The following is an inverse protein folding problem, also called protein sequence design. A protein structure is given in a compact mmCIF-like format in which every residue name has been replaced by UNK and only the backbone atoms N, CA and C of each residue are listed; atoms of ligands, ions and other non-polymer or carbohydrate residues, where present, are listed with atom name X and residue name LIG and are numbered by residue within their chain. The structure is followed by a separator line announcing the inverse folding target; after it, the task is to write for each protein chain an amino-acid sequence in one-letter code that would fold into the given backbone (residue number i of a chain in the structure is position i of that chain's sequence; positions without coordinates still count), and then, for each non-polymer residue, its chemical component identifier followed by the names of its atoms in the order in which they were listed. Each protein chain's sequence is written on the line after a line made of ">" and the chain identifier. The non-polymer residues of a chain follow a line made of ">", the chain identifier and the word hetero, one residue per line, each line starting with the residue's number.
data_IF_533727868657
#
_entry.id   IF_533727868657
#
_cell.length_a   1.000
_cell.length_b   1.000
_cell.length_c   1.000
_cell.angle_alpha   90.00
_cell.angle_beta   90.00
_cell.angle_gamma   90.00
#
_symmetry.space_group_name_H-M   'P 1'
#
loop_
_entity.id
_entity.type
_entity.pdbx_description
1 polymer ?
#
# COMPACT_ATOMS: atom_id res chain seq x y z
N UNK A 1 8.75 -9.03 4.12
CA UNK A 1 8.60 -7.90 5.13
C UNK A 1 9.32 -8.69 6.21
N UNK A 2 8.41 -9.50 6.33
CA UNK A 2 8.65 -10.44 8.09
C UNK A 2 10.83 -10.86 7.64
N UNK A 3 10.77 -11.64 6.68
CA UNK A 3 11.74 -11.97 5.58
C UNK A 3 12.80 -11.03 5.98
N UNK A 4 12.86 -9.28 5.73
CA UNK A 4 13.63 -8.68 5.57
C UNK A 4 13.89 -7.84 6.79
N UNK A 5 13.15 -8.28 7.97
CA UNK A 5 13.41 -7.62 9.35
C UNK A 5 12.14 -6.71 9.96
N UNK A 6 11.35 -7.03 9.38
CA UNK A 6 10.08 -6.16 9.75
C UNK A 6 9.92 -6.24 11.15
N UNK A 7 9.72 -7.59 11.62
CA UNK A 7 10.08 -7.53 13.45
C UNK A 7 10.70 -6.89 14.14
N UNK A 8 12.08 -7.21 13.63
CA UNK A 8 12.80 -6.01 14.71
C UNK A 8 13.15 -4.13 14.22
N UNK A 9 12.16 -4.28 12.78
CA UNK A 9 11.88 -2.80 12.64
C UNK A 9 11.02 -2.40 13.97
N UNK A 10 9.90 -3.29 13.78
CA UNK A 10 8.73 -2.48 14.30
C UNK A 10 8.58 -2.40 15.65
N UNK A 11 9.87 -3.89 16.48
CA UNK A 11 10.27 -3.63 17.92
C UNK A 11 10.60 -2.71 18.71
N UNK A 12 11.29 -1.34 17.39
CA UNK A 12 12.06 -0.27 18.20
C UNK A 12 10.57 1.10 18.47
N UNK A 13 9.30 0.52 17.75
CA UNK A 13 8.41 1.78 17.86
C UNK A 13 7.85 0.62 19.25
N UNK A 14 7.99 -0.04 19.46
CA UNK A 14 7.21 -1.10 20.77
C UNK A 14 7.07 -0.20 22.06
N UNK A 15 5.96 -0.22 22.88
CA UNK A 15 5.95 0.92 24.11
C UNK A 15 4.88 -0.06 24.57
N UNK A 16 4.50 -0.35 25.98
CA UNK A 16 3.47 -0.92 26.74
C UNK A 16 2.58 -0.14 26.84
N UNK A 17 2.92 1.30 27.05
CA UNK A 17 2.02 3.02 27.07
C UNK A 17 1.72 3.20 25.53
N UNK A 18 2.03 2.67 24.57
CA UNK A 18 1.92 3.68 23.34
C UNK A 18 0.02 3.80 22.92
N UNK A 19 -0.48 4.89 22.60
CA UNK A 19 -1.51 4.93 21.85
C UNK A 19 -1.49 4.42 20.25
N UNK A 20 -1.99 3.45 20.10
CA UNK A 20 -2.11 3.70 18.03
C UNK A 20 -2.77 3.70 17.64
N UNK A 21 -3.67 5.04 18.17
CA UNK A 21 -4.37 5.92 17.23
C UNK A 21 -3.81 6.90 16.57
N UNK A 22 -2.64 7.29 17.19
CA UNK A 22 -1.85 8.10 16.47
C UNK A 22 -0.88 8.52 15.89
N UNK A 23 -0.07 9.17 15.03
CA UNK A 23 0.98 9.20 14.24
C UNK A 23 1.46 8.13 13.53
N UNK A 24 2.81 7.52 13.49
CA UNK A 24 3.01 6.40 12.95
C UNK A 24 2.77 4.98 13.66
N UNK A 25 2.71 5.07 15.04
CA UNK A 25 1.85 4.49 15.58
C UNK A 25 0.86 3.57 15.28
N UNK A 26 -0.17 4.40 14.00
CA UNK A 26 -1.04 3.45 13.73
C UNK A 26 -0.28 2.67 11.86
N UNK A 27 0.69 2.48 11.96
CA UNK A 27 1.07 1.69 10.69
C UNK A 27 0.65 0.14 11.25
N UNK A 28 0.21 -0.55 9.82
CA UNK A 28 -0.34 -1.80 9.95
C UNK A 28 0.72 -2.51 9.98
N UNK A 29 1.21 -3.49 11.41
CA UNK A 29 2.25 -3.98 11.90
C UNK A 29 2.58 -3.88 13.22
N UNK A 30 2.47 -2.66 13.53
CA UNK A 30 2.76 -1.86 14.83
C UNK A 30 1.71 -2.24 15.49
N UNK A 31 0.83 -2.39 15.84
CA UNK A 31 -0.17 -2.79 16.51
C UNK A 31 -0.81 -4.38 16.84
N UNK A 32 -0.45 -4.89 15.59
CA UNK A 32 -0.30 -6.08 15.20
C UNK A 32 0.57 -7.23 16.40
N UNK A 33 1.40 -6.76 16.31
CA UNK A 33 2.69 -6.79 17.09
C UNK A 33 2.28 -6.46 18.46
N UNK A 34 2.08 -5.54 19.02
CA UNK A 34 2.11 -5.29 20.21
C UNK A 34 1.85 -6.68 21.15
N UNK A 35 0.73 -7.43 21.18
CA UNK A 35 0.64 -8.66 21.53
C UNK A 35 1.28 -9.94 21.74
N UNK A 36 2.41 -10.10 20.88
CA UNK A 36 3.14 -10.60 20.45
C UNK A 36 4.62 -9.95 21.54
N UNK A 37 5.24 -8.44 21.56
CA UNK A 37 5.95 -8.14 21.59
C UNK A 37 5.51 -7.93 23.26
N UNK A 38 4.34 -8.24 23.93
CA UNK A 38 4.15 -7.75 25.78
C UNK A 38 4.45 -9.46 26.03
N UNK A 39 4.06 -10.21 25.69
CA UNK A 39 3.90 -11.90 26.33
C UNK A 39 5.34 -12.42 25.86
N UNK A 40 6.35 -12.55 24.84
CA UNK A 40 7.51 -12.64 24.36
C UNK A 40 8.70 -13.11 25.27
N UNK A 41 8.47 -12.49 26.66
CA UNK A 41 9.67 -12.75 27.59
C UNK A 41 9.46 -14.04 28.60
N UNK A 42 7.78 -14.14 28.73
CA UNK A 42 7.30 -15.30 29.40
C UNK A 42 6.88 -16.67 28.66
N UNK A 43 7.14 -16.70 27.14
CA UNK A 43 6.88 -17.37 26.53
C UNK A 43 8.12 -18.29 26.30
N UNK A 44 7.74 -19.72 25.91
CA UNK A 44 8.56 -20.79 25.25
C UNK A 44 8.65 -20.59 23.69
N UNK A 45 9.56 -21.38 23.13
CA UNK A 45 9.40 -21.04 21.84
C UNK A 45 8.42 -21.39 20.60
N UNK A 46 7.63 -22.10 20.87
CA UNK A 46 6.76 -22.31 20.69
C UNK A 46 5.47 -21.53 21.01
N UNK A 47 5.19 -21.73 21.37
CA UNK A 47 4.36 -20.08 22.29
C UNK A 47 4.76 -19.11 21.57
N UNK A 48 5.76 -18.83 21.33
CA UNK A 48 6.03 -17.51 20.57
C UNK A 48 5.96 -17.43 19.63
N UNK A 49 6.07 -18.53 18.44
CA UNK A 49 5.93 -19.09 17.55
C UNK A 49 4.38 -18.93 16.69
N UNK A 50 4.02 -19.39 17.70
CA UNK A 50 2.28 -19.12 17.92
C UNK A 50 1.70 -17.51 17.97
N UNK A 51 2.42 -17.10 18.26
CA UNK A 51 1.47 -15.56 18.65
C UNK A 51 2.29 -14.70 17.48
N UNK A 52 3.79 -14.86 16.59
CA UNK A 52 4.01 -14.46 15.64
C UNK A 52 3.15 -14.99 14.38
N UNK A 53 2.90 -16.00 14.30
CA UNK A 53 2.09 -16.29 13.59
C UNK A 53 0.50 -15.21 13.32
N UNK A 54 0.13 -15.65 14.55
CA UNK A 54 -1.53 -14.97 14.43
C UNK A 54 -1.15 -13.12 13.95
N UNK A 55 0.11 -12.73 14.54
CA UNK A 55 -0.12 -10.86 14.51
C UNK A 55 0.73 -11.33 13.08
N UNK A 56 1.01 -11.87 12.33
CA UNK A 56 1.43 -11.93 10.98
C UNK A 56 0.31 -12.09 10.21
N UNK A 57 -0.79 -12.78 10.35
CA UNK A 57 -2.30 -13.19 10.09
C UNK A 57 -3.13 -11.95 9.91
N UNK A 58 -2.94 -10.94 11.09
CA UNK A 58 -3.45 -10.29 11.69
C UNK A 58 -3.35 -8.90 10.61
N UNK A 59 -1.94 -8.43 10.49
CA UNK A 59 -1.35 -7.65 9.36
C UNK A 59 -1.46 -8.01 7.78
N UNK A 60 -2.03 -9.43 7.31
CA UNK A 60 -2.36 -9.53 6.63
C UNK A 60 -3.57 -8.99 6.10
N UNK A 61 -4.73 -9.49 6.98
CA UNK A 61 -6.11 -9.16 6.95
C UNK A 61 -6.24 -7.69 6.82
N UNK A 62 -5.46 -7.08 7.97
CA UNK A 62 -5.80 -5.61 7.86
C UNK A 62 -5.28 -4.65 6.64
N UNK A 63 -4.02 -5.00 5.83
CA UNK A 63 -3.36 -4.69 4.88
C UNK A 63 -4.66 -4.88 3.48
N UNK A 64 -5.56 -6.27 3.38
CA UNK A 64 -6.31 -6.52 2.72
C UNK A 64 -7.38 -5.56 2.48
N UNK A 65 -7.79 -5.36 4.03
CA UNK A 65 -8.71 -4.57 4.49
C UNK A 65 -8.71 -3.08 4.17
N UNK A 66 -7.49 -2.81 4.30
CA UNK A 66 -7.40 -1.24 3.56
C UNK A 66 -6.93 -1.12 2.28
N UNK A 67 -6.68 -1.69 1.17
CA UNK A 67 -6.64 -1.75 0.13
C UNK A 67 -8.17 -2.21 -0.46
N UNK A 68 -9.28 -3.17 -0.10
CA UNK A 68 -10.51 -2.64 -0.04
C UNK A 68 -11.17 -1.08 -0.04
N UNK A 69 -10.89 -0.77 1.57
CA UNK A 69 -11.16 0.86 2.08
C UNK A 69 -10.79 1.71 0.97
N UNK A 70 -9.33 1.55 0.56
CA UNK A 70 -8.96 2.94 -0.87
C UNK A 70 -9.72 2.50 -1.83
N UNK A 71 -9.66 1.24 -2.35
CA UNK A 71 -10.66 1.34 -3.72
C UNK A 71 -12.12 1.60 -3.43
N UNK A 72 -12.64 1.50 -2.35
CA UNK A 72 -14.61 2.20 -2.26
C UNK A 72 -13.72 3.62 -2.15
N UNK A 73 -12.69 4.00 -1.72
CA UNK A 73 -12.43 6.36 -1.64
C UNK A 73 -12.26 5.80 -3.18
N UNK A 74 -11.31 5.40 -4.01
CA UNK A 74 -11.39 5.95 -5.21
C UNK A 74 -12.32 5.80 -6.19
N UNK A 75 -13.41 4.60 -5.78
CA UNK A 75 -14.85 4.63 -6.42
C UNK A 75 -15.64 6.12 -6.15
N UNK A 76 -15.50 6.22 -4.86
CA UNK A 76 -16.12 7.41 -4.56
C UNK A 76 -16.02 9.26 -5.40
N UNK A 77 -14.56 9.47 -5.33
CA UNK A 77 -14.20 10.15 -6.09
C UNK A 77 -14.53 10.66 -7.23
N UNK A 78 -14.56 9.17 -8.20
CA UNK A 78 -14.71 9.23 -9.53
C UNK A 78 -16.30 9.31 -9.62
N UNK A 79 -17.28 8.32 -8.70
CA UNK A 79 -18.48 8.84 -8.84
C UNK A 79 -19.37 9.94 -8.36
N UNK A 80 -18.74 10.07 -7.27
CA UNK A 80 -19.48 11.22 -6.17
C UNK A 80 -18.78 12.58 -6.58
N UNK A 81 -17.40 12.90 -7.17
CA UNK A 81 -16.78 13.84 -6.95
C UNK A 81 -16.89 14.39 -8.73
N UNK A 82 -17.00 13.54 -9.37
CA UNK A 82 -16.94 13.24 -11.41
C UNK A 82 -15.36 13.92 -11.24
N UNK A 83 -14.27 13.38 -10.36
CA UNK A 83 -13.00 13.24 -10.83
C UNK A 83 -12.91 12.64 -12.13
N UNK A 84 -12.17 13.40 -12.73
CA UNK A 84 -12.04 12.64 -14.71
C UNK A 84 -10.52 12.14 -13.56
N UNK A 85 -10.60 10.54 -13.65
CA UNK A 85 -9.64 9.24 -13.33
C UNK A 85 -9.07 8.59 -14.56
N UNK A 86 -7.96 8.47 -14.92
CA UNK A 86 -7.49 7.44 -15.98
C UNK A 86 -6.87 6.38 -15.36
N UNK A 87 -7.88 5.30 -15.47
CA UNK A 87 -7.02 4.16 -14.72
C UNK A 87 -6.27 3.31 -15.52
N UNK A 88 -5.22 2.83 -14.89
CA UNK A 88 -3.91 1.56 -15.07
C UNK A 88 -4.34 0.66 -14.91
N UNK A 89 -4.43 -0.12 -15.27
CA UNK A 89 -4.56 -1.41 -15.31
C UNK A 89 -3.02 -2.46 -14.65
N UNK A 90 -2.43 -2.29 -13.57
CA UNK A 90 -1.46 -3.22 -13.27
C UNK A 90 -1.69 -4.63 -12.99
N UNK A 91 -2.93 -5.55 -13.34
CA UNK A 91 -3.27 -6.73 -12.87
C UNK A 91 -2.75 -7.79 -13.35
N UNK A 92 -2.22 -7.67 -14.79
CA UNK A 92 -0.99 -8.85 -15.48
C UNK A 92 0.12 -8.63 -15.03
N UNK A 93 0.19 -7.55 -14.38
CA UNK A 93 2.11 -7.27 -13.66
C UNK A 93 2.39 -8.24 -12.81
N UNK A 94 1.18 -8.12 -11.86
CA UNK A 94 0.93 -8.84 -10.10
C UNK A 94 1.20 -10.25 -10.96
N UNK A 95 0.62 -10.91 -11.99
CA UNK A 95 0.58 -12.19 -12.52
C UNK A 95 1.88 -12.80 -12.68
N UNK A 96 2.57 -12.33 -13.25
CA UNK A 96 4.57 -12.51 -13.68
C UNK A 96 4.89 -12.19 -12.77
N UNK A 97 6.44 -12.59 -13.11
CA UNK A 97 7.77 -12.68 -12.22
C UNK A 97 8.92 -12.36 -12.76
N UNK A 98 9.62 -11.79 -12.29
CA UNK A 98 11.07 -11.68 -13.01
C UNK A 98 11.01 -11.01 -14.34
N UNK A 99 11.96 -10.84 -15.70
CA UNK A 99 11.65 -9.77 -16.44
C UNK A 99 10.48 -9.97 -17.33
N UNK A 100 9.28 -10.91 -17.34
CA UNK A 100 7.99 -10.85 -17.45
C UNK A 100 7.08 -10.23 -16.93
N UNK A 101 7.10 -9.82 -15.67
CA UNK A 101 6.63 -8.75 -14.97
C UNK A 101 7.46 -7.18 -15.32
N UNK A 102 8.24 -7.09 -15.05
CA UNK A 102 9.06 -6.32 -16.10
C UNK A 102 8.54 -5.23 -17.50
N UNK A 103 8.40 -6.39 -18.43
CA UNK A 103 7.84 -6.35 -19.90
C UNK A 103 6.29 -6.15 -19.67
N UNK A 104 5.67 -6.48 -18.96
CA UNK A 104 3.84 -6.40 -18.57
C UNK A 104 4.04 -4.87 -17.83
N UNK A 105 4.82 -4.26 -17.21
CA UNK A 105 4.58 -3.61 -16.24
C UNK A 105 5.32 -2.11 -17.21
N UNK A 106 6.25 -2.36 -17.95
CA UNK A 106 6.73 -1.17 -19.45
C UNK A 106 5.56 -0.67 -19.67
N UNK A 107 4.82 -1.72 -20.45
CA UNK A 107 3.88 -2.15 -21.75
C UNK A 107 2.39 -1.42 -21.06
N UNK A 108 1.92 -2.08 -19.97
CA UNK A 108 0.70 -1.74 -19.43
C UNK A 108 0.50 -0.56 -18.23
N UNK A 109 1.85 -0.05 -17.64
CA UNK A 109 1.69 0.51 -16.88
C UNK A 109 2.40 2.16 -16.91
N UNK A 110 4.02 1.53 -17.12
CA UNK A 110 4.81 2.81 -17.64
C UNK A 110 4.20 3.49 -19.09
N UNK A 111 4.38 3.00 -20.15
CA UNK A 111 4.13 3.28 -21.65
C UNK A 111 2.39 4.01 -21.39
N UNK A 112 1.86 3.34 -21.48
CA UNK A 112 0.47 3.54 -21.26
C UNK A 112 0.23 4.93 -20.48
N UNK A 113 0.16 5.29 -19.29
CA UNK A 113 0.65 6.61 -18.36
C UNK A 113 1.85 7.56 -18.52
N UNK A 114 2.56 7.48 -19.83
CA UNK A 114 3.42 8.28 -20.57
C UNK A 114 2.47 8.94 -21.38
N UNK A 115 1.93 8.21 -21.99
CA UNK A 115 0.88 8.71 -23.05
C UNK A 115 -0.54 9.56 -22.61
N UNK A 116 -0.81 9.14 -21.74
CA UNK A 116 -1.58 9.81 -20.70
C UNK A 116 -1.26 11.28 -20.27
N UNK A 117 0.35 11.09 -19.83
CA UNK A 117 0.81 12.18 -19.57
C UNK A 117 1.15 13.39 -20.35
N UNK A 118 1.45 12.75 -21.89
CA UNK A 118 1.86 13.23 -22.93
C UNK A 118 0.47 14.00 -23.78
N UNK A 119 -0.25 13.11 -23.73
CA UNK A 119 -1.56 14.01 -24.05
C UNK A 119 -1.92 15.20 -23.27
N UNK A 120 -1.96 15.09 -21.73
CA UNK A 120 -2.05 16.21 -20.96
C UNK A 120 -1.54 17.24 -21.25
N UNK A 121 0.10 17.38 -21.30
CA UNK A 121 1.27 18.42 -21.50
C UNK A 121 0.90 19.05 -22.91
N UNK A 122 0.19 18.14 -23.84
CA UNK A 122 0.44 18.81 -25.41
C UNK A 122 -1.39 19.58 -25.85
N UNK A 123 -2.05 19.28 -24.51
CA UNK A 123 -3.73 19.75 -24.56
C UNK A 123 -3.48 21.42 -23.70
N UNK A 124 -2.16 21.37 -22.76
CA UNK A 124 -1.81 22.25 -21.86
C UNK A 124 -1.24 23.68 -22.45
N UNK A 125 -0.18 23.09 -23.59
CA UNK A 125 0.30 23.95 -24.14
C UNK A 125 -0.74 24.31 -25.49
N UNK A 126 -1.37 23.57 -25.66
CA UNK A 126 -1.98 24.59 -27.56
C UNK A 126 -3.29 25.45 -26.51
N UNK A 127 -3.43 25.48 -25.44
CA UNK A 127 -4.68 26.16 -24.37
C UNK A 127 -4.15 28.09 -24.30
N UNK A 128 -2.70 27.62 -23.99
CA UNK A 128 -1.63 28.93 -24.09
C UNK A 128 -1.42 29.65 -25.24
N UNK A 129 -1.20 29.03 -26.33
CA UNK A 129 -1.13 29.59 -27.69
C UNK A 129 -2.22 30.30 -28.12
N UNK A 130 -3.11 30.09 -27.79
CA UNK A 130 -4.55 30.74 -28.53
C UNK A 130 -4.35 32.21 -27.86
N UNK A 131 -3.65 33.52 -27.86
CA UNK A 131 -4.08 34.88 -27.27
C UNK A 131 -5.63 35.54 -28.19
N UNK A 132 -6.30 34.55 -27.87
CA UNK A 132 -7.88 35.17 -28.88
C UNK A 132 -8.99 35.93 -27.94
N UNK A 133 -8.69 36.96 -27.62
CA UNK A 133 -9.40 37.86 -26.31
C UNK A 133 -8.13 39.88 -25.93
#
# INVERSE_FOLDING_TARGET
>A
MVEMGMVDEVRTFFDANANYAVGIRKAIGVPEFDRYFRAEPYLDKQQRGKLLQEAIQEIKRNTSKLACRQLEKIHRLRNKKNWKIHMVDATEVFGWRGKDADEAWEKLVAGHSTEIVAEFLYNFSSQKSDPGH
#
